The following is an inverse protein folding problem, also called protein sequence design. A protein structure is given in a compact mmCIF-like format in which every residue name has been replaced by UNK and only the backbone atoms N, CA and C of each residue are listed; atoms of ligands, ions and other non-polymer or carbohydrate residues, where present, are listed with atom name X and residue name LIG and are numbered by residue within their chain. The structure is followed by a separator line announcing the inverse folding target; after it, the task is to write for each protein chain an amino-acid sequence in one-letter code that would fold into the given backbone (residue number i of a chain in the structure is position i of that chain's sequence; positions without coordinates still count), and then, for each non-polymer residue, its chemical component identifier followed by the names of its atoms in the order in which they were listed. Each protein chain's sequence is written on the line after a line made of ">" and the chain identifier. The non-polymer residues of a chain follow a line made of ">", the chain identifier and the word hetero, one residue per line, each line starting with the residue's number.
data_IF_978567200036
#
_entry.id   IF_978567200036
#
_cell.length_a   1.000
_cell.length_b   1.000
_cell.length_c   1.000
_cell.angle_alpha   90.00
_cell.angle_beta   90.00
_cell.angle_gamma   90.00
#
_symmetry.space_group_name_H-M   'P 1'
#
loop_
_entity.id
_entity.type
_entity.pdbx_description
1 polymer ?
#
# COMPACT_ATOMS: atom_id res chain seq x y z
N UNK A 1 12.14 6.92 -30.90
CA UNK A 1 13.32 7.50 -30.29
C UNK A 1 13.66 6.20 -29.82
N UNK A 2 14.88 5.52 -29.91
CA UNK A 2 15.01 4.32 -28.81
C UNK A 2 16.07 4.88 -28.27
N UNK A 3 15.86 4.25 -26.45
CA UNK A 3 16.80 4.41 -25.26
C UNK A 3 17.80 3.46 -25.14
N UNK A 4 18.68 3.52 -24.65
CA UNK A 4 19.57 2.26 -24.30
C UNK A 4 19.62 2.96 -22.34
N UNK A 5 18.86 1.76 -21.85
CA UNK A 5 19.08 1.85 -20.23
C UNK A 5 19.77 1.01 -19.75
N UNK A 6 20.65 1.43 -18.74
CA UNK A 6 20.82 0.20 -17.41
C UNK A 6 21.63 0.76 -16.50
N UNK A 7 20.99 0.15 -15.04
CA UNK A 7 20.83 0.40 -14.27
C UNK A 7 21.80 -0.81 -13.20
N UNK A 8 21.88 -0.40 -11.76
CA UNK A 8 22.31 -1.16 -10.74
C UNK A 8 22.23 -0.61 -9.21
N UNK A 9 21.95 -1.90 -8.62
CA UNK A 9 21.84 -1.51 -7.02
C UNK A 9 22.40 -2.55 -6.08
N UNK A 10 22.88 -2.15 -5.22
CA UNK A 10 23.38 -3.31 -4.39
C UNK A 10 24.09 -2.55 -3.03
N UNK A 11 24.38 -2.81 -2.15
CA UNK A 11 25.58 -2.80 -1.28
C UNK A 11 25.53 -1.18 -0.56
N UNK A 12 24.24 -0.31 -0.67
CA UNK A 12 24.39 1.09 -0.13
C UNK A 12 23.95 1.73 -1.54
N UNK A 13 24.39 1.22 -2.77
CA UNK A 13 24.61 2.44 -3.55
C UNK A 13 24.03 2.04 -4.62
N UNK A 14 23.30 3.11 -5.36
CA UNK A 14 22.56 2.42 -7.00
C UNK A 14 22.75 3.58 -7.83
N UNK A 15 22.83 2.64 -9.24
CA UNK A 15 23.31 3.47 -10.52
C UNK A 15 22.00 3.41 -11.48
N UNK A 16 22.43 4.62 -11.97
CA UNK A 16 21.31 4.60 -13.52
C UNK A 16 22.29 5.26 -14.57
N UNK A 17 22.18 4.60 -15.78
CA UNK A 17 22.86 4.99 -16.80
C UNK A 17 21.70 5.08 -18.18
N UNK A 18 21.74 5.88 -19.13
CA UNK A 18 20.72 5.70 -20.19
C UNK A 18 21.37 6.78 -21.41
N UNK A 19 21.15 6.45 -22.61
CA UNK A 19 21.54 6.98 -23.88
C UNK A 19 20.42 7.21 -24.78
N UNK A 20 20.53 8.29 -25.56
CA UNK A 20 19.72 8.23 -26.66
C UNK A 20 20.39 8.29 -27.63
N UNK A 21 20.77 7.22 -28.55
CA UNK A 21 22.11 7.18 -29.58
C UNK A 21 21.74 7.95 -30.33
N UNK A 22 20.53 8.34 -31.56
CA UNK A 22 20.22 9.33 -32.20
C UNK A 22 20.63 10.46 -32.19
N UNK A 23 20.59 11.29 -31.10
CA UNK A 23 21.24 12.71 -30.62
C UNK A 23 22.52 12.57 -29.93
N UNK A 24 22.93 11.36 -29.49
CA UNK A 24 23.99 11.17 -28.63
C UNK A 24 24.15 12.16 -27.35
N UNK A 25 23.00 12.02 -27.03
CA UNK A 25 22.58 12.55 -25.42
C UNK A 25 22.41 11.23 -24.30
N UNK A 26 23.47 11.85 -22.75
CA UNK A 26 23.60 10.29 -22.43
C UNK A 26 23.57 11.12 -20.79
N UNK A 27 22.88 10.34 -19.93
CA UNK A 27 22.89 10.97 -18.77
C UNK A 27 23.54 9.29 -17.95
N UNK A 28 24.42 9.90 -16.80
CA UNK A 28 24.77 9.06 -15.72
C UNK A 28 24.45 9.33 -14.37
N UNK A 29 23.76 8.79 -13.29
CA UNK A 29 23.00 9.13 -11.62
C UNK A 29 23.68 7.97 -11.06
N UNK A 30 25.04 8.52 -10.42
CA UNK A 30 25.33 7.53 -9.14
C UNK A 30 24.85 8.21 -7.81
N UNK A 31 24.50 7.20 -6.39
CA UNK A 31 23.40 7.49 -5.30
C UNK A 31 24.46 6.58 -4.52
N UNK A 32 24.81 7.25 -3.45
CA UNK A 32 24.81 6.28 -1.97
C UNK A 32 23.85 5.81 -1.28
N UNK A 33 22.86 5.77 -1.86
CA UNK A 33 21.63 5.18 -1.67
C UNK A 33 21.05 4.19 -2.31
N UNK A 34 21.06 2.94 -1.76
CA UNK A 34 20.33 1.72 -2.96
C UNK A 34 18.87 2.16 -2.76
N UNK A 35 18.01 2.77 -2.16
CA UNK A 35 16.72 3.93 -2.23
C UNK A 35 16.16 4.63 -2.92
N UNK A 36 17.17 5.13 -3.89
CA UNK A 36 17.17 6.52 -4.84
C UNK A 36 16.09 5.96 -6.10
N UNK A 37 15.64 5.46 -6.32
CA UNK A 37 14.63 5.07 -7.61
C UNK A 37 13.55 6.63 -7.44
N UNK A 38 13.20 7.26 -6.57
CA UNK A 38 12.43 8.57 -7.06
C UNK A 38 12.80 9.38 -7.41
N UNK A 39 14.37 9.73 -6.99
CA UNK A 39 15.21 10.64 -7.13
C UNK A 39 15.87 10.23 -8.77
N UNK A 40 16.57 9.19 -9.19
CA UNK A 40 16.69 8.64 -10.60
C UNK A 40 15.41 9.10 -11.21
N UNK A 41 13.96 8.66 -11.11
CA UNK A 41 12.91 8.73 -11.12
C UNK A 41 12.73 10.58 -12.09
N UNK A 42 12.67 11.25 -10.79
CA UNK A 42 12.53 12.81 -11.24
C UNK A 42 13.64 13.75 -12.20
N UNK A 43 14.72 13.13 -11.77
CA UNK A 43 16.10 13.76 -12.60
C UNK A 43 15.75 13.58 -13.92
N UNK A 44 15.54 12.09 -14.05
CA UNK A 44 15.57 10.98 -15.76
C UNK A 44 14.27 12.12 -16.37
N UNK A 45 13.03 12.48 -15.50
CA UNK A 45 11.59 13.02 -16.08
C UNK A 45 12.17 14.30 -16.28
N UNK A 46 13.17 15.22 -15.45
CA UNK A 46 13.18 16.40 -15.81
C UNK A 46 14.02 16.76 -17.09
N UNK A 47 14.95 15.81 -16.80
CA UNK A 47 16.47 15.61 -18.29
C UNK A 47 15.34 15.48 -19.74
N UNK A 48 14.66 14.28 -19.73
CA UNK A 48 13.56 14.14 -20.56
C UNK A 48 13.04 15.20 -21.37
N UNK A 49 12.18 16.35 -20.18
CA UNK A 49 11.80 17.32 -20.75
C UNK A 49 12.61 18.19 -21.38
N UNK A 50 13.60 18.61 -20.45
CA UNK A 50 14.60 19.76 -20.84
C UNK A 50 15.11 19.34 -22.68
N UNK A 51 15.27 18.02 -22.61
CA UNK A 51 15.27 17.77 -23.85
C UNK A 51 14.50 17.22 -25.27
N UNK A 52 13.39 17.66 -24.86
CA UNK A 52 11.83 17.09 -25.59
C UNK A 52 11.69 16.01 -26.19
N UNK A 53 12.52 14.72 -25.16
CA UNK A 53 11.98 13.45 -25.40
C UNK A 53 10.94 12.91 -24.48
N UNK A 54 10.75 11.34 -25.84
CA UNK A 54 8.96 11.22 -24.59
C UNK A 54 9.26 10.91 -23.41
N UNK A 55 8.18 10.32 -22.84
CA UNK A 55 8.04 10.63 -20.92
C UNK A 55 8.97 8.77 -21.03
N UNK A 56 9.54 9.37 -19.91
CA UNK A 56 10.68 8.06 -19.23
C UNK A 56 9.59 6.88 -18.85
N UNK A 57 9.64 5.95 -18.95
CA UNK A 57 8.62 5.01 -18.05
C UNK A 57 8.90 5.15 -16.96
N UNK A 58 9.87 5.47 -16.12
CA UNK A 58 10.34 5.82 -14.71
C UNK A 58 9.15 6.95 -13.83
N UNK A 59 8.69 8.18 -14.48
CA UNK A 59 7.63 8.61 -14.20
C UNK A 59 6.43 8.00 -13.47
N UNK A 60 6.43 6.71 -14.26
CA UNK A 60 5.21 5.90 -13.65
C UNK A 60 5.50 5.54 -11.93
N UNK A 61 6.10 5.44 -11.51
CA UNK A 61 7.46 5.41 -9.94
C UNK A 61 6.49 6.51 -9.24
N UNK A 62 6.40 8.08 -9.85
CA UNK A 62 5.84 8.73 -9.23
C UNK A 62 3.95 8.65 -8.93
N UNK A 63 3.56 7.87 -10.15
CA UNK A 63 1.78 7.38 -10.20
C UNK A 63 2.01 6.36 -8.43
N UNK A 64 2.86 5.18 -8.97
CA UNK A 64 2.38 4.42 -7.19
C UNK A 64 2.85 4.86 -5.78
N UNK A 65 3.59 5.88 -5.94
CA UNK A 65 3.23 6.90 -4.58
C UNK A 65 1.71 7.28 -3.80
N UNK A 66 1.01 7.79 -5.30
CA UNK A 66 -0.55 8.34 -5.00
C UNK A 66 -1.25 7.17 -5.15
N UNK A 67 -1.38 6.23 -5.72
CA UNK A 67 -1.75 4.89 -6.00
C UNK A 67 -1.77 4.31 -4.29
N UNK A 68 -0.42 3.89 -3.88
CA UNK A 68 0.11 3.66 -2.58
C UNK A 68 -1.05 4.52 -1.31
N UNK A 69 -0.74 6.02 -1.40
CA UNK A 69 -1.49 6.99 -0.62
C UNK A 69 -2.82 6.84 -0.64
N UNK A 70 -3.65 6.15 -1.93
CA UNK A 70 -5.15 6.24 -2.11
C UNK A 70 -5.50 4.76 -0.98
N UNK A 71 -5.04 3.66 -1.37
CA UNK A 71 -4.51 2.02 -0.84
C UNK A 71 -4.86 2.42 0.84
N UNK A 72 -3.86 2.86 1.22
CA UNK A 72 -3.47 3.18 2.64
C UNK A 72 -4.73 4.23 3.13
N UNK A 73 -5.08 5.34 2.78
CA UNK A 73 -6.20 6.07 3.35
C UNK A 73 -7.59 5.47 2.88
N UNK A 74 -7.78 4.67 2.25
CA UNK A 74 -8.74 3.75 2.16
C UNK A 74 -8.83 2.68 2.80
N UNK A 75 -8.08 2.18 3.44
CA UNK A 75 -8.15 0.96 4.79
C UNK A 75 -7.86 2.14 5.89
N UNK A 76 -7.51 2.92 5.90
CA UNK A 76 -7.86 3.70 7.45
C UNK A 76 -9.20 3.85 7.48
N UNK A 77 -9.62 4.56 6.15
CA UNK A 77 -11.12 5.29 6.34
C UNK A 77 -12.20 3.69 6.56
N UNK A 78 -12.29 2.93 5.71
CA UNK A 78 -12.99 1.70 6.17
C UNK A 78 -12.87 1.29 7.10
N UNK A 79 -11.66 1.45 7.86
CA UNK A 79 -11.40 0.68 9.59
C UNK A 79 -11.88 1.74 10.18
N UNK A 80 -12.05 2.99 10.13
CA UNK A 80 -12.67 4.19 10.77
C UNK A 80 -14.19 3.74 10.96
N UNK A 81 -14.70 3.52 9.66
CA UNK A 81 -16.25 3.46 9.94
C UNK A 81 -16.31 2.14 10.36
N UNK A 82 -15.80 0.84 10.24
CA UNK A 82 -16.20 -0.28 10.78
C UNK A 82 -16.02 0.01 12.04
N UNK A 83 -15.10 0.51 13.20
CA UNK A 83 -15.14 0.78 14.50
C UNK A 83 -16.38 1.66 14.81
N UNK A 84 -16.85 2.91 14.00
CA UNK A 84 -17.90 3.18 14.42
C UNK A 84 -18.86 2.39 14.11
N UNK A 85 -18.94 2.06 13.17
CA UNK A 85 -20.48 0.84 13.06
C UNK A 85 -20.84 0.34 14.69
N UNK A 86 -19.58 -0.49 15.36
CA UNK A 86 -19.52 -1.17 15.98
C UNK A 86 -19.79 -0.40 17.21
N UNK A 87 -19.27 0.61 17.71
CA UNK A 87 -19.92 1.86 19.01
C UNK A 87 -21.22 2.40 18.71
N UNK A 88 -21.48 2.88 17.71
CA UNK A 88 -22.91 3.21 17.86
C UNK A 88 -24.18 2.11 17.77
N UNK A 89 -23.71 0.69 17.88
CA UNK A 89 -24.34 0.00 18.36
C UNK A 89 -25.27 -0.72 16.86
N UNK A 90 -25.08 -0.41 15.63
CA UNK A 90 -25.65 -0.40 14.43
C UNK A 90 -25.20 -1.65 14.04
N UNK A 91 -25.24 -2.77 14.78
CA UNK A 91 -25.04 -4.33 14.65
C UNK A 91 -26.52 -4.96 13.67
N UNK A 92 -26.29 -4.38 12.40
CA UNK A 92 -27.38 -5.22 11.30
C UNK A 92 -26.47 -6.94 11.41
N UNK A 93 -27.49 -7.28 11.27
CA UNK A 93 -27.54 -8.89 11.76
C UNK A 93 -26.80 -9.44 10.72
N UNK A 94 -25.74 -9.83 10.35
CA UNK A 94 -25.05 -10.25 9.41
C UNK A 94 -25.50 -11.52 9.43
N UNK A 95 -25.65 -12.14 7.87
CA UNK A 95 -25.39 -13.48 8.00
C UNK A 95 -24.11 -14.46 8.15
N UNK A 96 -24.57 -15.62 8.81
CA UNK A 96 -23.37 -15.97 9.41
C UNK A 96 -22.50 -16.23 8.15
N UNK A 97 -22.20 -16.49 6.86
CA UNK A 97 -21.90 -16.84 5.12
C UNK A 97 -20.60 -15.34 5.42
N UNK A 98 -21.04 -14.52 6.03
CA UNK A 98 -20.59 -12.75 6.15
C UNK A 98 -19.69 -12.89 7.51
N UNK A 99 -20.16 -13.25 8.29
CA UNK A 99 -18.71 -13.61 9.52
C UNK A 99 -17.88 -14.60 9.14
N UNK A 100 -17.80 -15.66 8.57
CA UNK A 100 -17.08 -16.31 8.40
C UNK A 100 -16.06 -15.85 7.27
N UNK A 101 -16.49 -15.18 6.04
CA UNK A 101 -16.03 -14.59 5.34
C UNK A 101 -14.62 -13.86 5.32
N UNK A 102 -15.34 -12.66 6.72
CA UNK A 102 -14.63 -11.70 7.50
C UNK A 102 -13.61 -12.13 8.12
N UNK A 103 -14.02 -12.97 8.78
CA UNK A 103 -12.57 -14.17 10.00
C UNK A 103 -11.47 -14.40 8.66
N UNK A 104 -12.25 -15.10 7.43
CA UNK A 104 -11.14 -16.22 6.67
C UNK A 104 -10.34 -14.53 6.22
N UNK A 105 -11.23 -13.46 5.47
CA UNK A 105 -10.06 -12.47 5.14
C UNK A 105 -9.21 -11.65 6.27
N UNK A 106 -9.53 -11.35 7.13
CA UNK A 106 -8.42 -10.81 8.32
C UNK A 106 -7.35 -12.35 8.67
N UNK A 107 -7.63 -13.61 8.86
CA UNK A 107 -6.39 -14.52 8.55
C UNK A 107 -5.77 -14.56 7.84
N UNK A 108 -6.02 -14.14 6.21
CA UNK A 108 -5.59 -14.10 5.30
C UNK A 108 -4.29 -12.73 5.38
N UNK A 109 -4.92 -12.09 5.72
CA UNK A 109 -4.04 -10.58 5.37
C UNK A 109 -3.06 -10.41 6.82
N UNK A 110 -3.22 -11.26 8.27
CA UNK A 110 -2.06 -11.02 9.10
C UNK A 110 -1.04 -12.37 8.71
N UNK A 111 -2.02 -13.64 7.71
CA UNK A 111 -0.99 -14.50 7.41
C UNK A 111 0.20 -13.79 6.02
N UNK A 112 -0.30 -12.89 5.00
CA UNK A 112 0.58 -12.51 4.13
C UNK A 112 1.99 -11.29 5.18
N UNK A 113 0.98 -10.69 5.98
CA UNK A 113 2.22 -9.80 6.79
C UNK A 113 3.10 -10.38 7.54
N UNK A 114 2.91 -11.33 8.22
CA UNK A 114 3.60 -12.42 8.77
C UNK A 114 4.94 -12.82 7.54
N UNK A 115 4.29 -13.52 6.63
CA UNK A 115 5.57 -13.64 5.56
C UNK A 115 6.12 -12.31 4.89
N UNK A 116 5.52 -11.40 4.53
CA UNK A 116 6.36 -10.01 4.26
C UNK A 116 7.40 -9.97 5.56
N UNK A 117 7.25 -9.83 6.50
CA UNK A 117 8.37 -9.95 7.78
C UNK A 117 9.31 -10.89 7.96
N UNK A 118 9.45 -11.80 7.29
CA UNK A 118 10.22 -13.06 6.62
C UNK A 118 11.06 -12.77 5.63
N UNK A 119 10.71 -11.64 4.81
CA UNK A 119 11.21 -11.55 3.23
C UNK A 119 12.33 -10.68 3.60
N UNK A 120 13.79 -11.10 3.54
CA UNK A 120 14.57 -10.07 3.20
C UNK A 120 14.45 -8.80 2.69
N UNK A 121 14.00 -9.16 1.46
CA UNK A 121 13.44 -7.72 0.42
C UNK A 121 12.35 -7.83 0.36
N UNK A 122 11.39 -6.75 0.33
CA UNK A 122 10.53 -6.63 -0.16
C UNK A 122 10.63 -5.33 -0.91
N UNK A 123 10.10 -5.42 -2.37
CA UNK A 123 10.32 -3.95 -3.32
C UNK A 123 9.85 -2.95 -3.01
N UNK A 124 8.72 -2.98 -2.46
CA UNK A 124 7.94 -2.06 -1.78
C UNK A 124 8.28 -1.06 -1.05
N UNK A 125 9.09 -1.84 -0.18
CA UNK A 125 10.04 -1.28 1.41
C UNK A 125 11.39 -0.28 0.87
N UNK A 126 11.41 -0.96 -0.86
CA UNK A 126 13.13 -0.33 -1.08
C UNK A 126 12.83 0.75 -1.73
N UNK A 127 11.80 0.73 -2.58
CA UNK A 127 10.71 1.82 -3.60
C UNK A 127 10.17 3.04 -2.49
N UNK A 128 9.27 2.46 -1.44
CA UNK A 128 8.89 3.72 -1.10
C UNK A 128 8.61 3.38 0.74
N UNK A 129 10.13 3.46 1.80
CA UNK A 129 9.76 2.90 2.91
C UNK A 129 9.12 3.22 3.70
N UNK A 130 8.49 4.34 3.69
CA UNK A 130 7.64 5.20 4.57
C UNK A 130 6.56 4.68 4.41
N UNK A 131 5.85 4.96 3.18
CA UNK A 131 4.83 4.45 2.77
C UNK A 131 4.41 3.09 3.15
N UNK A 132 5.91 1.94 3.01
CA UNK A 132 5.15 0.52 3.24
C UNK A 132 5.19 0.19 4.99
N UNK A 133 5.53 1.30 5.67
CA UNK A 133 5.90 1.10 7.09
C UNK A 133 3.95 1.68 7.10
N UNK A 134 3.35 2.80 6.35
CA UNK A 134 2.05 2.92 6.75
C UNK A 134 1.02 1.83 6.31
N UNK A 135 1.59 1.34 5.00
CA UNK A 135 0.13 -0.03 4.27
C UNK A 135 0.39 -1.12 5.39
N UNK A 136 1.60 -1.34 6.13
CA UNK A 136 1.69 -2.51 6.99
C UNK A 136 0.63 -2.55 8.02
N UNK A 137 1.27 -1.32 8.61
CA UNK A 137 -0.17 -0.85 10.09
C UNK A 137 -1.53 -0.33 9.75
N UNK A 138 -1.93 0.01 8.00
CA UNK A 138 -3.13 0.22 7.92
C UNK A 138 -3.69 -1.35 7.62
N UNK A 139 -3.18 -2.19 6.76
CA UNK A 139 -3.64 -3.53 7.03
C UNK A 139 -3.54 -4.66 8.14
N UNK A 140 -2.87 -4.36 9.38
CA UNK A 140 -2.80 -4.74 10.74
C UNK A 140 -4.23 -4.40 11.04
N UNK A 141 -4.11 -2.82 10.98
CA UNK A 141 -5.51 -2.54 11.73
C UNK A 141 -7.05 -2.73 11.72
N UNK A 142 -6.86 -3.14 9.56
CA UNK A 142 -8.30 -3.59 8.99
C UNK A 142 -8.24 -4.77 9.48
N UNK A 143 -7.43 -5.75 9.72
CA UNK A 143 -7.16 -6.89 9.99
C UNK A 143 -8.15 -7.35 11.15
N UNK A 144 -7.55 -6.47 12.25
CA UNK A 144 -7.97 -6.86 13.72
C UNK A 144 -9.37 -5.99 13.94
N UNK A 145 -10.04 -4.98 12.86
CA UNK A 145 -10.89 -4.67 13.23
C UNK A 145 -12.35 -5.71 12.52
N UNK A 146 -11.50 -6.34 11.06
CA UNK A 146 -12.29 -7.16 10.60
C UNK A 146 -12.67 -8.02 11.56
N UNK A 147 -11.80 -8.66 11.89
CA UNK A 147 -11.71 -10.35 13.19
C UNK A 147 -12.78 -9.84 14.59
N UNK A 148 -12.17 -8.42 14.94
CA UNK A 148 -13.18 -7.88 16.30
C UNK A 148 -14.84 -8.11 15.69
N UNK A 149 -15.08 -7.50 14.62
CA UNK A 149 -16.49 -7.52 13.87
C UNK A 149 -17.15 -8.89 13.50
N UNK A 150 -15.73 -9.58 13.64
CA UNK A 150 -16.32 -11.57 13.18
C UNK A 150 -16.72 -12.06 14.37
N UNK A 151 -16.19 -11.35 15.22
CA UNK A 151 -16.07 -12.47 16.97
C UNK A 151 -17.44 -11.80 17.56
N UNK A 152 -17.41 -10.61 17.37
CA UNK A 152 -18.90 -9.47 18.59
C UNK A 152 -19.90 -9.85 18.35
N UNK A 153 -20.81 -10.87 18.65
CA UNK A 153 -21.89 -11.43 18.67
C UNK A 153 -22.82 -9.81 18.47
N UNK A 154 -24.25 -9.75 17.26
CA UNK A 154 -24.77 -8.54 17.79
C UNK A 154 -25.52 -8.71 18.83
N UNK A 155 -25.59 -8.04 19.76
CA UNK A 155 -26.37 -8.11 21.12
C UNK A 155 -28.09 -7.60 20.80
N UNK A 156 -28.61 -8.90 20.70
CA UNK A 156 -30.02 -8.49 20.07
C UNK A 156 -30.45 -7.85 21.23
N UNK A 157 -30.45 -6.80 20.85
CA UNK A 157 -31.79 -5.95 21.91
C UNK A 157 -33.07 -6.17 21.96
N UNK A 158 -32.91 -7.81 22.64
CA UNK A 158 -34.50 -8.18 22.28
C UNK A 158 -34.96 -8.41 23.48
N UNK A 159 -34.27 -8.12 24.77
CA UNK A 159 -34.76 -9.06 26.18
C UNK A 159 -35.35 -7.30 26.89
N UNK A 160 -35.66 -6.32 26.62
CA UNK A 160 -36.50 -4.90 27.24
C UNK A 160 -37.65 -5.04 26.55
N UNK A 161 -38.90 -5.97 26.13
CA UNK A 161 -40.19 -5.74 25.85
C UNK A 161 -40.87 -6.77 26.17
N UNK A 162 -40.40 -7.75 26.96
CA UNK A 162 -41.27 -8.96 27.73
C UNK A 162 -41.77 -8.88 28.89
N UNK A 163 -41.10 -7.63 29.85
CA UNK A 163 -41.62 -7.81 31.24
C UNK A 163 -41.84 -5.97 31.48
N UNK A 164 -43.12 -6.11 31.01
CA UNK A 164 -43.58 -4.57 31.54
C UNK A 164 -45.02 -4.81 31.20
N UNK A 165 -45.62 -5.29 31.69
CA UNK A 165 -47.28 -4.70 32.03
C UNK A 165 -48.16 -5.76 32.62
N UNK A 166 -48.35 -5.69 34.10
CA UNK A 166 -49.51 -6.71 34.55
C UNK A 166 -50.55 -6.65 33.84
#
# INVERSE_FOLDING_TARGET
>A
MSSVSHGGQGNGIMTHFQVVPETGDAIVILTNSQRSWPLIAYVLSDWAQWRAFPSVGMGRIIWGHYGLCAVIGMLISASLLMILRLIVGFHRQKRAVFRVLQAGTAVILLGILIWCLFQKYLFITSVFPVLAMWLGGSVLVFSIVLLLSALLPACSRKYLSTHGCN
#
